data_IF_509759945486
#
_entry.id   IF_509759945486
#
_cell.length_a   1.000
_cell.length_b   1.000
_cell.length_c   1.000
_cell.angle_alpha   90.00
_cell.angle_beta   90.00
_cell.angle_gamma   90.00
#
_symmetry.space_group_name_H-M   'P 1'
#
loop_
_entity.id
_entity.type
_entity.pdbx_description
1 polymer ?
#
# COMPACT_ATOMS: atom_id res chain seq x y z
N UNK A 1 -65.89 -9.18 -19.40
CA UNK A 1 -66.69 -9.09 -20.87
C UNK A 1 -65.82 -8.12 -21.62
N UNK A 2 -66.18 -8.40 -23.37
CA UNK A 2 -65.22 -8.00 -24.07
C UNK A 2 -64.80 -6.94 -24.25
N UNK A 3 -63.25 -7.00 -24.99
CA UNK A 3 -62.21 -6.08 -25.62
C UNK A 3 -63.38 -4.80 -26.34
N UNK A 4 -63.18 -3.65 -26.63
CA UNK A 4 -63.54 -2.67 -27.85
C UNK A 4 -62.46 -1.66 -28.10
N UNK A 5 -61.68 -2.48 -29.12
CA UNK A 5 -60.72 -1.93 -29.87
C UNK A 5 -60.94 -0.42 -30.31
N UNK A 6 -60.63 0.77 -30.15
CA UNK A 6 -61.07 1.53 -30.71
C UNK A 6 -60.12 2.25 -31.44
N UNK A 7 -59.55 1.80 -32.60
CA UNK A 7 -58.42 2.64 -33.24
C UNK A 7 -58.41 3.98 -33.34
N UNK A 8 -56.88 4.41 -32.70
CA UNK A 8 -56.39 5.56 -32.69
C UNK A 8 -55.66 5.84 -33.48
N UNK A 9 -56.13 6.67 -34.73
CA UNK A 9 -54.54 7.39 -35.85
C UNK A 9 -53.59 7.38 -34.96
N UNK A 10 -52.13 6.65 -35.88
CA UNK A 10 -51.24 7.03 -35.49
C UNK A 10 -50.03 8.26 -35.62
N UNK A 11 -50.57 9.59 -35.40
CA UNK A 11 -50.05 10.64 -35.74
C UNK A 11 -50.17 11.79 -34.71
N UNK A 12 -50.76 11.69 -33.55
CA UNK A 12 -50.69 11.81 -32.19
C UNK A 12 -50.31 11.57 -30.97
N UNK A 13 -49.62 10.42 -31.18
CA UNK A 13 -48.74 9.74 -29.96
C UNK A 13 -47.32 9.91 -29.82
N UNK A 14 -46.77 10.83 -31.21
CA UNK A 14 -45.71 11.67 -31.43
C UNK A 14 -45.36 12.92 -30.91
N UNK A 15 -46.31 13.66 -30.59
CA UNK A 15 -46.47 14.84 -29.83
C UNK A 15 -46.38 15.08 -28.70
N UNK A 16 -46.96 13.50 -27.87
CA UNK A 16 -47.53 13.71 -26.21
C UNK A 16 -46.04 13.09 -25.66
N UNK A 17 -45.25 12.37 -26.52
CA UNK A 17 -43.85 12.11 -25.86
C UNK A 17 -42.29 13.03 -25.72
N UNK A 18 -42.92 14.21 -26.86
CA UNK A 18 -41.69 15.10 -26.87
C UNK A 18 -40.94 15.70 -25.68
N UNK A 19 -41.94 16.02 -24.64
CA UNK A 19 -40.79 16.39 -23.88
C UNK A 19 -41.13 16.26 -22.08
N UNK A 20 -41.60 14.78 -22.32
CA UNK A 20 -41.52 14.86 -20.26
C UNK A 20 -40.17 15.30 -19.94
N UNK A 21 -39.82 16.23 -19.49
CA UNK A 21 -38.73 16.41 -18.68
C UNK A 21 -38.74 15.80 -17.22
N UNK A 22 -38.84 14.55 -17.27
CA UNK A 22 -39.00 13.45 -15.79
C UNK A 22 -37.39 13.82 -15.45
N UNK A 23 -37.37 13.85 -13.73
CA UNK A 23 -36.09 14.17 -13.79
C UNK A 23 -35.80 12.88 -13.26
N UNK A 24 -34.69 11.93 -12.99
CA UNK A 24 -34.21 10.87 -12.85
C UNK A 24 -34.58 10.56 -11.19
N UNK A 25 -35.61 9.80 -10.90
CA UNK A 25 -35.95 9.11 -9.90
C UNK A 25 -36.72 10.37 -8.55
N UNK A 26 -36.80 10.89 -9.64
CA UNK A 26 -37.95 11.98 -9.02
C UNK A 26 -36.86 12.81 -7.81
N UNK A 27 -35.60 13.06 -8.74
CA UNK A 27 -34.52 13.33 -7.37
C UNK A 27 -34.85 13.12 -6.48
N UNK A 28 -35.61 11.77 -6.27
CA UNK A 28 -34.92 10.79 -4.84
C UNK A 28 -36.36 11.68 -3.59
N UNK A 29 -36.87 12.43 -4.00
CA UNK A 29 -37.50 13.15 -2.81
C UNK A 29 -36.49 13.95 -2.36
N UNK A 30 -35.26 14.59 -3.04
CA UNK A 30 -34.13 15.14 -2.05
C UNK A 30 -33.90 16.28 -2.83
N UNK A 31 -34.59 16.91 -3.75
CA UNK A 31 -34.55 17.94 -4.60
C UNK A 31 -35.92 18.57 -5.45
N UNK A 32 -35.37 19.40 -6.02
CA UNK A 32 -36.23 20.01 -7.28
C UNK A 32 -36.34 19.84 -8.42
N UNK A 33 -37.57 19.24 -9.56
CA UNK A 33 -37.23 18.71 -10.65
C UNK A 33 -36.90 20.18 -11.71
N UNK A 34 -36.15 20.94 -12.09
CA UNK A 34 -36.47 21.69 -12.69
C UNK A 34 -36.04 21.33 -14.03
N UNK A 35 -36.76 21.64 -15.54
CA UNK A 35 -36.03 21.55 -16.80
C UNK A 35 -35.49 20.02 -17.12
N UNK A 36 -36.02 18.77 -16.59
CA UNK A 36 -35.52 17.53 -16.17
C UNK A 36 -34.03 17.54 -15.90
N UNK A 37 -34.02 18.43 -14.76
CA UNK A 37 -32.64 18.23 -14.09
C UNK A 37 -32.77 18.18 -12.73
N UNK A 38 -32.45 17.48 -11.57
CA UNK A 38 -32.48 17.84 -10.07
C UNK A 38 -31.66 18.74 -9.64
N UNK A 39 -32.39 19.61 -8.89
CA UNK A 39 -32.07 20.79 -7.79
C UNK A 39 -31.65 20.47 -6.99
N UNK A 40 -31.10 19.70 -5.87
CA UNK A 40 -30.66 18.88 -5.02
C UNK A 40 -30.70 20.06 -3.49
N UNK A 41 -31.55 19.51 -2.58
CA UNK A 41 -31.40 20.22 -1.06
C UNK A 41 -30.01 20.09 -0.43
N UNK A 42 -29.96 21.57 0.17
CA UNK A 42 -28.74 21.49 1.00
C UNK A 42 -28.16 19.78 2.03
N UNK A 43 -27.71 19.75 1.73
CA UNK A 43 -27.08 18.18 1.91
C UNK A 43 -27.08 17.01 1.18
N UNK A 44 -27.32 17.38 -0.08
CA UNK A 44 -27.53 16.20 -1.24
C UNK A 44 -26.98 16.24 -2.02
N UNK A 45 -26.57 15.34 -3.50
CA UNK A 45 -26.23 15.59 -4.07
C UNK A 45 -25.95 14.82 -4.88
N UNK A 46 -25.78 14.78 -6.49
CA UNK A 46 -25.99 14.04 -7.75
C UNK A 46 -26.61 14.16 -8.68
N UNK A 47 -26.79 13.67 -9.45
CA UNK A 47 -28.05 13.25 -10.74
C UNK A 47 -29.60 13.23 -10.51
N UNK A 48 -29.53 12.30 -9.49
CA UNK A 48 -31.03 11.86 -8.32
C UNK A 48 -31.21 12.71 -7.29
N UNK A 49 -30.15 13.68 -7.01
CA UNK A 49 -30.29 13.84 -5.29
C UNK A 49 -30.25 12.26 -4.28
N UNK A 50 -29.88 11.48 -4.50
CA UNK A 50 -30.09 9.99 -3.81
C UNK A 50 -28.55 10.17 -2.99
N UNK A 51 -27.14 10.80 -3.02
CA UNK A 51 -26.28 10.69 -2.33
C UNK A 51 -26.07 12.32 -1.49
N UNK A 52 -26.04 11.52 -0.37
CA UNK A 52 -25.73 13.01 0.61
C UNK A 52 -24.30 13.82 0.53
N UNK A 53 -24.38 15.02 0.33
CA UNK A 53 -23.33 16.14 0.19
C UNK A 53 -22.00 15.97 1.15
N UNK A 54 -21.19 15.44 0.92
CA UNK A 54 -20.12 15.62 1.52
C UNK A 54 -19.15 16.78 1.28
N UNK A 55 -18.13 16.98 2.26
CA UNK A 55 -16.87 17.78 2.10
C UNK A 55 -16.03 17.99 0.86
N UNK A 56 -15.88 18.88 0.06
CA UNK A 56 -15.28 18.70 -1.59
C UNK A 56 -15.41 17.34 -1.99
N UNK A 57 -16.52 16.84 -1.76
CA UNK A 57 -16.41 15.31 -2.53
C UNK A 57 -15.30 14.23 -1.92
N UNK A 58 -15.07 14.42 -1.31
CA UNK A 58 -14.13 13.48 -0.41
C UNK A 58 -12.48 13.65 -1.37
N UNK A 59 -12.24 14.85 -1.98
CA UNK A 59 -11.69 15.55 -2.78
C UNK A 59 -11.35 14.95 -4.31
N UNK A 60 -11.67 14.06 -4.38
CA UNK A 60 -12.01 13.61 -6.25
C UNK A 60 -10.67 13.41 -6.80
N UNK A 61 -9.78 12.82 -6.26
CA UNK A 61 -8.30 12.78 -6.87
C UNK A 61 -8.06 10.85 -7.23
N UNK A 62 -8.89 10.19 -7.79
CA UNK A 62 -9.11 8.83 -8.19
C UNK A 62 -10.22 8.06 -7.50
N UNK A 63 -10.22 6.99 -8.54
CA UNK A 63 -11.71 5.89 -8.19
C UNK A 63 -12.13 6.37 -6.34
N UNK A 64 -13.13 6.84 -6.33
CA UNK A 64 -14.28 7.54 -5.46
C UNK A 64 -13.04 6.93 -4.53
N UNK A 65 -12.10 7.39 -3.42
CA UNK A 65 -11.37 6.63 -2.40
C UNK A 65 -11.78 7.30 -1.19
N UNK A 66 -12.95 7.73 -1.10
CA UNK A 66 -13.50 7.15 0.40
C UNK A 66 -14.91 7.61 0.19
N UNK A 67 -15.78 6.86 0.93
CA UNK A 67 -17.46 6.44 1.16
C UNK A 67 -17.54 7.54 2.07
N UNK A 68 -18.53 8.43 1.48
CA UNK A 68 -19.42 9.04 2.50
C UNK A 68 -20.70 8.74 2.90
N UNK A 69 -20.47 8.64 4.84
CA UNK A 69 -21.88 8.27 5.67
C UNK A 69 -21.82 9.25 6.73
N UNK A 70 -23.24 9.19 6.46
CA UNK A 70 -24.13 10.67 7.16
C UNK A 70 -23.57 11.79 7.39
N UNK A 71 -23.08 12.18 5.92
CA UNK A 71 -22.24 13.41 5.82
C UNK A 71 -21.15 13.43 6.34
N UNK A 72 -20.22 12.46 6.38
CA UNK A 72 -18.72 12.51 6.85
C UNK A 72 -18.22 11.29 5.83
N UNK A 73 -16.87 12.10 5.50
CA UNK A 73 -16.28 10.89 4.34
C UNK A 73 -15.20 10.12 5.51
N UNK A 74 -15.13 8.40 5.17
CA UNK A 74 -14.35 7.51 5.34
C UNK A 74 -13.74 7.27 4.47
N UNK A 75 -12.53 7.91 5.05
CA UNK A 75 -10.92 7.62 3.94
C UNK A 75 -10.69 6.37 3.96
N UNK A 76 -9.74 5.95 3.00
CA UNK A 76 -9.03 5.06 2.77
C UNK A 76 -7.70 5.25 3.10
N UNK A 77 -7.27 4.02 3.45
CA UNK A 77 -6.17 4.19 4.00
C UNK A 77 -4.70 4.84 3.54
N UNK A 78 -4.24 5.17 4.06
CA UNK A 78 -2.63 6.96 3.50
C UNK A 78 -3.80 7.71 3.50
N UNK A 79 -4.87 8.13 3.99
CA UNK A 79 -5.96 9.39 4.13
C UNK A 79 -6.52 9.69 5.07
N UNK A 80 -6.53 11.23 5.46
CA UNK A 80 -7.33 11.40 6.64
C UNK A 80 -7.79 12.87 6.66
N UNK A 81 -8.19 13.41 7.47
CA UNK A 81 -8.93 14.74 7.52
C UNK A 81 -10.52 14.72 6.99
N UNK A 82 -11.51 15.70 7.24
CA UNK A 82 -12.54 15.78 6.89
C UNK A 82 -13.15 15.59 5.45
N UNK A 83 -12.37 15.76 4.58
CA UNK A 83 -13.02 16.07 3.07
C UNK A 83 -11.23 14.50 2.34
N UNK A 84 -10.42 13.63 3.17
CA UNK A 84 -9.58 13.30 2.86
C UNK A 84 -8.65 13.54 2.54
N UNK A 85 -8.63 14.80 1.86
CA UNK A 85 -7.65 15.68 1.44
C UNK A 85 -5.97 15.29 1.82
N UNK A 86 -5.76 15.19 3.13
CA UNK A 86 -4.67 15.05 3.79
C UNK A 86 -3.86 13.68 4.07
N UNK A 87 -2.93 13.30 2.75
CA UNK A 87 -2.26 12.27 2.76
C UNK A 87 -1.27 11.73 4.12
N UNK A 88 -2.08 10.35 4.51
CA UNK A 88 -0.99 9.75 5.60
C UNK A 88 -0.15 8.60 5.24
N UNK A 89 1.32 8.34 5.97
CA UNK A 89 1.98 7.63 5.62
C UNK A 89 1.45 6.03 6.90
N UNK A 90 1.74 5.22 6.71
CA UNK A 90 1.88 4.08 7.14
C UNK A 90 2.43 3.61 8.53
N UNK A 91 1.31 3.91 9.53
CA UNK A 91 2.14 3.87 10.99
C UNK A 91 2.45 5.41 11.67
N UNK A 92 2.61 6.47 10.45
CA UNK A 92 3.42 7.59 10.97
C UNK A 92 4.42 7.52 10.74
N UNK A 93 4.85 6.50 9.33
CA UNK A 93 6.39 6.03 10.13
C UNK A 93 6.61 5.87 11.21
N UNK A 94 6.23 4.95 11.94
CA UNK A 94 6.65 4.78 13.32
C UNK A 94 7.54 5.90 14.22
N UNK A 95 7.06 7.35 13.62
CA UNK A 95 8.00 8.09 13.67
C UNK A 95 9.49 8.50 13.99
N UNK A 96 9.70 7.72 12.94
CA UNK A 96 11.32 6.99 12.85
C UNK A 96 11.66 7.22 11.50
N UNK A 97 10.80 8.39 10.99
CA UNK A 97 11.03 8.59 9.35
C UNK A 97 10.40 9.89 9.01
N UNK A 98 9.69 10.62 7.96
CA UNK A 98 9.53 11.61 7.25
C UNK A 98 8.48 10.96 6.29
N UNK A 99 7.18 11.24 6.62
CA UNK A 99 5.67 11.10 5.49
C UNK A 99 6.36 12.01 4.34
N UNK A 100 6.40 11.27 2.84
CA UNK A 100 6.71 11.71 1.95
C UNK A 100 5.60 11.15 0.36
N UNK A 101 4.85 12.39 0.44
CA UNK A 101 3.77 11.40 -0.89
C UNK A 101 3.33 10.22 -0.04
N UNK A 102 2.82 10.30 0.93
CA UNK A 102 2.09 8.49 1.52
C UNK A 102 3.01 7.52 1.49
N UNK A 103 4.53 7.81 1.54
CA UNK A 103 5.94 6.92 1.32
C UNK A 103 6.61 7.40 2.81
N UNK A 104 6.83 6.73 3.28
CA UNK A 104 7.99 6.78 4.88
C UNK A 104 9.28 6.81 3.98
N UNK A 105 10.00 7.81 4.30
CA UNK A 105 11.57 8.23 4.36
C UNK A 105 12.24 8.08 5.37
N UNK A 106 12.55 6.35 5.51
CA UNK A 106 13.01 6.22 6.68
C UNK A 106 14.17 6.66 7.19
N UNK A 107 14.46 7.32 8.78
CA UNK A 107 15.98 7.93 9.03
C UNK A 107 16.72 6.51 9.52
N UNK A 108 18.34 7.43 9.24
CA UNK A 108 19.28 6.04 9.49
C UNK A 108 19.11 4.72 10.29
N UNK A 109 19.59 3.80 10.38
CA UNK A 109 19.07 2.50 10.69
C UNK A 109 17.69 1.81 11.00
N UNK A 110 16.89 2.59 10.28
CA UNK A 110 15.50 1.93 10.12
C UNK A 110 15.05 1.76 8.65
N UNK A 111 14.11 0.82 8.48
CA UNK A 111 13.92 0.23 7.35
C UNK A 111 12.20 -0.09 7.16
N UNK A 112 11.88 -0.63 5.99
CA UNK A 112 10.71 -1.11 5.69
C UNK A 112 9.30 0.33 5.20
N UNK A 113 8.38 -0.40 5.31
CA UNK A 113 7.22 0.82 4.36
C UNK A 113 6.75 1.73 5.80
N UNK A 114 7.18 1.36 7.24
CA UNK A 114 6.25 2.40 8.06
C UNK A 114 7.35 2.75 8.94
N UNK A 115 8.71 2.40 8.55
CA UNK A 115 10.21 2.43 9.52
C UNK A 115 9.76 2.20 10.81
N UNK A 116 9.53 1.02 10.73
CA UNK A 116 9.51 0.15 12.73
C UNK A 116 10.64 -0.69 11.79
N UNK A 117 11.17 -1.16 10.96
CA UNK A 117 11.90 -2.13 11.29
C UNK A 117 13.61 -1.86 11.28
N UNK A 118 14.51 -2.43 12.12
CA UNK A 118 15.57 -1.79 11.96
C UNK A 118 16.20 -2.67 11.16
N UNK A 119 17.52 -1.69 10.58
CA UNK A 119 17.97 -2.10 9.29
C UNK A 119 19.35 -2.41 9.80
N UNK A 120 20.10 -4.04 9.27
CA UNK A 120 20.56 -4.71 9.18
C UNK A 120 22.00 -4.38 8.32
N UNK A 121 23.08 -4.57 9.06
CA UNK A 121 24.70 -4.43 8.26
C UNK A 121 24.88 -5.21 6.99
N UNK A 122 25.04 -4.19 5.51
CA UNK A 122 25.01 -4.74 4.55
C UNK A 122 23.61 -5.81 3.86
N UNK A 123 22.39 -5.84 4.91
CA UNK A 123 21.49 -6.49 4.46
C UNK A 123 21.54 -8.07 4.72
N UNK A 124 22.42 -8.07 5.44
CA UNK A 124 23.25 -9.62 5.98
C UNK A 124 23.85 -10.25 4.47
N UNK A 125 24.17 -9.21 3.49
CA UNK A 125 24.99 -10.07 2.36
C UNK A 125 23.77 -11.03 1.39
N UNK A 126 22.56 -11.01 1.71
CA UNK A 126 21.84 -11.99 1.92
C UNK A 126 22.18 -13.38 1.97
N UNK A 127 22.84 -13.63 3.02
CA UNK A 127 23.46 -14.90 3.72
C UNK A 127 23.42 -14.98 5.33
N UNK A 128 21.67 -14.86 5.21
CA UNK A 128 21.43 -14.90 6.91
C UNK A 128 20.14 -13.93 6.97
N UNK A 129 19.34 -13.72 8.15
CA UNK A 129 18.30 -13.14 8.40
C UNK A 129 18.51 -11.80 9.56
N UNK A 130 18.03 -10.82 9.22
CA UNK A 130 17.82 -9.92 9.92
C UNK A 130 17.09 -9.61 10.67
N UNK A 131 17.73 -9.73 12.50
CA UNK A 131 16.90 -9.77 13.72
C UNK A 131 17.15 -8.68 14.28
N UNK A 132 16.11 -7.62 14.85
CA UNK A 132 16.47 -6.51 15.50
C UNK A 132 17.85 -5.94 15.33
N UNK A 133 18.39 -5.04 13.71
CA UNK A 133 19.25 -4.93 13.33
C UNK A 133 20.80 -5.86 13.89
N UNK A 134 20.48 -6.70 13.84
CA UNK A 134 21.69 -8.13 13.68
C UNK A 134 21.19 -8.81 12.64
N UNK A 135 22.60 -9.29 12.21
CA UNK A 135 22.54 -10.41 11.22
C UNK A 135 22.66 -11.65 11.75
N UNK A 136 21.75 -12.77 11.54
CA UNK A 136 21.44 -14.18 12.21
C UNK A 136 22.43 -14.77 10.83
N UNK A 137 23.27 -15.18 10.76
CA UNK A 137 23.64 -15.78 9.74
C UNK A 137 23.43 -17.38 9.03
N UNK A 138 23.54 -17.37 7.82
CA UNK A 138 23.21 -18.78 7.53
C UNK A 138 24.23 -19.74 7.59
N UNK A 139 24.08 -21.08 8.02
CA UNK A 139 25.41 -22.29 8.08
C UNK A 139 26.53 -21.87 7.00
N UNK A 140 27.78 -22.01 7.60
CA UNK A 140 28.79 -21.18 6.61
C UNK A 140 29.54 -19.89 6.35
N UNK A 141 28.47 -18.94 7.00
CA UNK A 141 29.07 -17.63 6.77
C UNK A 141 28.98 -16.91 8.47
N UNK A 142 30.08 -15.68 8.13
CA UNK A 142 30.08 -15.39 9.62
C UNK A 142 30.58 -13.83 9.59
N UNK A 143 30.83 -13.15 10.75
CA UNK A 143 30.94 -11.48 10.26
C UNK A 143 29.86 -11.12 10.65
N UNK A 144 29.69 -9.50 10.96
CA UNK A 144 28.14 -8.96 11.65
C UNK A 144 27.35 -8.67 10.51
N UNK A 145 27.91 -8.98 9.17
CA UNK A 145 27.30 -8.45 7.79
C UNK A 145 26.76 -10.13 7.09
N UNK A 146 26.94 -11.20 7.61
CA UNK A 146 27.30 -12.13 6.94
C UNK A 146 27.85 -12.35 5.69
N UNK A 147 29.02 -11.49 5.37
CA UNK A 147 29.79 -11.41 4.09
C UNK A 147 30.69 -12.63 3.83
N UNK A 148 31.35 -13.06 4.94
CA UNK A 148 32.15 -13.74 5.35
C UNK A 148 32.09 -16.02 5.25
N UNK A 149 32.69 -16.12 4.26
CA UNK A 149 32.64 -17.90 4.85
C UNK A 149 33.43 -18.36 6.29
N UNK A 150 32.71 -18.96 7.16
CA UNK A 150 33.45 -19.96 7.86
C UNK A 150 34.39 -20.71 7.48
N UNK A 151 35.66 -21.09 8.30
CA UNK A 151 36.58 -22.06 8.09
C UNK A 151 36.52 -22.98 8.76
N UNK A 152 36.29 -24.30 8.31
CA UNK A 152 36.73 -25.71 9.19
C UNK A 152 37.55 -24.90 10.34
N UNK A 153 37.23 -25.43 11.69
CA UNK A 153 38.07 -25.07 12.71
C UNK A 153 39.09 -23.57 12.67
N UNK A 154 38.27 -22.71 12.53
CA UNK A 154 39.24 -21.31 12.07
C UNK A 154 40.39 -21.39 11.76
N UNK A 155 40.83 -22.53 11.00
CA UNK A 155 42.04 -23.16 10.39
C UNK A 155 43.07 -23.39 11.72
N UNK A 156 42.53 -23.89 12.81
CA UNK A 156 43.34 -24.53 13.88
C UNK A 156 44.19 -22.45 14.42
N UNK A 157 43.54 -21.81 13.99
CA UNK A 157 44.73 -20.38 14.11
C UNK A 157 46.46 -20.65 13.19
N UNK A 158 46.15 -21.41 12.59
CA UNK A 158 47.51 -21.98 12.15
C UNK A 158 47.62 -21.38 10.18
N UNK A 159 46.55 -20.44 9.59
CA UNK A 159 46.17 -20.35 8.81
C UNK A 159 45.34 -18.91 8.36
N UNK A 160 45.02 -18.29 7.44
CA UNK A 160 44.09 -17.76 7.18
C UNK A 160 42.98 -18.13 6.64
N UNK A 161 42.03 -18.07 6.42
CA UNK A 161 40.43 -18.30 6.21
C UNK A 161 40.29 -17.12 4.56
N UNK A 162 40.09 -17.99 3.43
CA UNK A 162 39.90 -17.33 2.37
C UNK A 162 38.90 -17.91 1.76
N UNK A 163 37.94 -17.45 1.53
CA UNK A 163 36.68 -18.18 0.44
C UNK A 163 35.91 -19.47 1.55
N UNK A 164 36.00 -19.66 2.33
CA UNK A 164 35.73 -20.97 3.57
C UNK A 164 37.11 -22.10 3.40
N UNK A 165 38.20 -21.61 2.50
CA UNK A 165 39.66 -22.45 2.70
C UNK A 165 40.42 -21.91 3.63
N UNK A 166 41.24 -22.90 4.33
CA UNK A 166 42.23 -22.81 5.17
C UNK A 166 43.65 -22.50 4.14
N UNK A 167 44.36 -21.20 4.09
CA UNK A 167 45.45 -21.05 3.58
C UNK A 167 46.87 -21.51 4.84
N UNK A 168 47.21 -22.59 4.60
CA UNK A 168 47.86 -22.51 5.82
C UNK A 168 49.69 -21.99 6.09
N UNK A 169 49.75 -21.69 7.35
CA UNK A 169 51.16 -21.17 7.48
C UNK A 169 52.25 -22.41 7.21
N UNK A 170 53.45 -21.68 7.47
CA UNK A 170 54.57 -22.97 6.79
C UNK A 170 54.78 -23.77 8.48
N UNK A 171 54.44 -25.04 7.60
CA UNK A 171 54.82 -26.32 8.39
C UNK A 171 53.28 -27.01 8.54
N UNK A 172 52.40 -26.17 8.36
CA UNK A 172 50.92 -26.33 8.46
C UNK A 172 50.10 -27.67 7.51
N UNK A 173 49.63 -28.19 7.33
CA UNK A 173 48.66 -28.59 5.75
C UNK A 173 47.45 -29.27 6.21
N UNK A 174 46.65 -29.84 4.95
CA UNK A 174 45.42 -30.32 5.51
C UNK A 174 44.03 -28.91 5.05
N UNK A 175 42.96 -29.52 5.44
CA UNK A 175 41.80 -28.81 5.68
C UNK A 175 41.64 -27.69 6.23
N UNK A 176 42.23 -27.88 7.73
CA UNK A 176 42.14 -26.83 8.73
C UNK A 176 43.62 -26.16 9.57
N UNK A 177 44.39 -26.75 8.24
CA UNK A 177 45.81 -26.18 8.38
C UNK A 177 46.32 -27.08 9.99
N UNK A 178 46.05 -28.31 10.26
CA UNK A 178 46.90 -29.22 11.05
C UNK A 178 48.42 -29.85 10.95
N UNK A 179 49.12 -29.32 11.87
CA UNK A 179 50.78 -29.72 12.36
C UNK A 179 51.11 -30.81 11.40
N UNK A 180 51.89 -30.88 10.08
CA UNK A 180 52.59 -31.90 9.25
C UNK A 180 53.25 -32.76 11.08
N UNK A 181 52.76 -33.77 10.90
CA UNK A 181 53.80 -34.88 11.42
C UNK A 181 54.08 -35.84 10.38
N UNK A 182 55.57 -35.30 10.59
CA UNK A 182 56.49 -35.97 9.76
C UNK A 182 56.47 -37.44 10.76
N UNK A 183 56.63 -38.55 10.45
CA UNK A 183 56.58 -39.95 10.50
C UNK A 183 57.57 -40.07 9.47
#
# INVERSE_FOLDING_TARGET
MRKSSTSFSGLLISQWIKTLTLCPDDCSDQGRCVDGKCVCFPGFSGPDCSMPDCPDDCSSRGRCVGRCVNGQCVCDPGFSGPDCSVETCPDNCSNRGQCVNGKCVCESGFTGPDCSSRSCPGDCSNHGRCVDGRCVCDSGFTVPDCSSKTCPNDCNKKGRCVNGKCVCDVGFSGQDSVKKLYI
#
